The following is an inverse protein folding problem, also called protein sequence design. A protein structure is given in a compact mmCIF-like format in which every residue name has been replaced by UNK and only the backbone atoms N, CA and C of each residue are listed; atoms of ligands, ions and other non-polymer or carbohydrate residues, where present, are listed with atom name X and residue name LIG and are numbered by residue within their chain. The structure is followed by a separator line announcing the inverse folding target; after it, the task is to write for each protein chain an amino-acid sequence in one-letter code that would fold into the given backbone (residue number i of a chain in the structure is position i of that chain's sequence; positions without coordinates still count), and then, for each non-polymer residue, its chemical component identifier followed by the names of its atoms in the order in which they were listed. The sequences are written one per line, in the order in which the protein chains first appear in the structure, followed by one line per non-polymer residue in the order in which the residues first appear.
data_IF_903790946491
#
_entry.id   IF_903790946491
#
_cell.length_a   1.000
_cell.length_b   1.000
_cell.length_c   1.000
_cell.angle_alpha   90.00
_cell.angle_beta   90.00
_cell.angle_gamma   90.00
#
_symmetry.space_group_name_H-M   'P 1'
#
loop_
_entity.id
_entity.type
_entity.pdbx_description
1 polymer ?
#
# COMPACT_ATOMS: atom_id res chain seq x y z
N UNK A 1 29.21 -10.41 -9.53
CA UNK A 1 29.25 -9.16 -8.99
C UNK A 1 29.74 -7.72 -10.01
N UNK A 2 29.37 -6.89 -10.30
CA UNK A 2 30.02 -5.64 -10.84
C UNK A 2 30.53 -4.43 -9.85
N UNK A 3 31.55 -3.82 -10.13
CA UNK A 3 32.18 -2.72 -9.59
C UNK A 3 31.88 -1.53 -10.52
N UNK A 4 30.55 -0.83 -8.68
CA UNK A 4 30.47 0.26 -9.43
C UNK A 4 30.61 1.55 -8.60
N UNK A 5 30.61 2.61 -8.62
CA UNK A 5 30.98 3.72 -7.85
C UNK A 5 29.06 4.59 -7.63
N UNK A 6 28.76 4.74 -6.33
CA UNK A 6 27.49 5.66 -5.73
C UNK A 6 28.35 6.42 -4.95
N UNK A 7 27.94 7.63 -4.75
CA UNK A 7 28.26 8.42 -4.03
C UNK A 7 29.90 8.72 -3.42
N UNK A 8 30.84 8.18 -4.68
CA UNK A 8 31.98 8.59 -4.78
C UNK A 8 32.67 6.95 -4.42
N UNK A 9 32.11 6.16 -4.02
CA UNK A 9 32.54 4.79 -2.92
C UNK A 9 32.28 3.97 -4.05
N UNK A 10 33.50 3.47 -3.92
CA UNK A 10 33.80 1.94 -5.14
C UNK A 10 32.84 0.81 -4.32
N UNK A 11 31.47 0.31 -4.88
CA UNK A 11 30.90 -1.04 -4.93
C UNK A 11 30.95 -1.88 -5.28
N UNK A 12 30.54 -3.18 -4.59
CA UNK A 12 30.19 -4.39 -5.36
C UNK A 12 28.62 -4.97 -5.42
N UNK A 13 28.06 -4.62 -6.71
CA UNK A 13 26.94 -4.54 -7.28
C UNK A 13 26.22 -5.94 -7.49
N UNK A 14 25.33 -7.30 -6.96
CA UNK A 14 24.80 -7.66 -7.89
C UNK A 14 23.98 -7.97 -8.98
N UNK A 15 24.81 -8.55 -9.83
CA UNK A 15 24.28 -8.64 -11.08
C UNK A 15 23.02 -9.65 -11.89
N UNK A 16 23.16 -10.60 -10.91
CA UNK A 16 22.46 -11.80 -11.30
C UNK A 16 21.62 -12.47 -9.83
N UNK A 17 20.96 -13.50 -9.59
CA UNK A 17 20.08 -14.05 -9.30
C UNK A 17 21.34 -15.30 -8.13
N UNK A 18 22.07 -15.74 -8.92
CA UNK A 18 23.71 -16.60 -8.43
C UNK A 18 24.50 -15.38 -7.57
N UNK A 19 24.62 -14.17 -8.17
CA UNK A 19 25.40 -13.62 -6.89
C UNK A 19 24.56 -13.17 -5.93
N UNK A 20 23.12 -12.96 -5.99
CA UNK A 20 22.62 -13.39 -4.71
C UNK A 20 22.40 -14.77 -3.48
N UNK A 21 22.31 -15.11 -4.45
CA UNK A 21 22.01 -16.52 -3.61
C UNK A 21 23.20 -16.97 -3.42
N UNK A 22 24.77 -16.58 -3.73
CA UNK A 22 25.93 -16.65 -2.90
C UNK A 22 26.26 -15.93 -1.59
N UNK A 23 24.93 -14.98 -1.40
CA UNK A 23 25.48 -14.40 -0.18
C UNK A 23 24.19 -14.94 0.91
N UNK A 24 22.97 -15.22 -0.25
CA UNK A 24 21.51 -15.10 0.88
C UNK A 24 21.28 -16.99 1.16
N UNK A 25 21.94 -17.54 0.04
CA UNK A 25 21.49 -19.39 0.01
C UNK A 25 19.89 -19.40 -0.33
N UNK A 26 19.90 -20.10 -0.11
CA UNK A 26 18.41 -20.83 -0.87
C UNK A 26 17.05 -20.36 0.54
N UNK A 27 15.79 -20.51 0.23
CA UNK A 27 14.71 -19.93 0.77
C UNK A 27 14.67 -21.50 1.86
N UNK A 28 14.06 -21.63 2.79
CA UNK A 28 13.63 -22.89 3.30
C UNK A 28 12.55 -23.45 2.53
N UNK A 29 12.21 -24.65 2.84
CA UNK A 29 10.86 -25.33 2.03
C UNK A 29 9.48 -24.88 2.55
N UNK A 30 9.05 -24.59 4.02
CA UNK A 30 8.23 -23.85 4.20
C UNK A 30 8.15 -22.22 3.31
N UNK A 31 9.29 -21.42 3.62
CA UNK A 31 9.15 -20.60 2.91
C UNK A 31 8.84 -20.41 1.28
N UNK A 32 9.23 -21.30 0.96
CA UNK A 32 8.52 -21.48 -0.55
C UNK A 32 7.46 -22.32 -0.55
N UNK A 33 6.85 -22.57 0.33
CA UNK A 33 5.36 -23.71 0.22
C UNK A 33 4.39 -22.66 0.73
N UNK A 34 4.68 -21.81 1.45
CA UNK A 34 3.64 -20.91 2.27
C UNK A 34 2.99 -19.81 0.96
N UNK A 35 3.31 -19.66 -0.29
CA UNK A 35 2.94 -18.70 -1.16
C UNK A 35 2.04 -19.61 -2.05
N UNK A 36 0.39 -19.03 -1.78
CA UNK A 36 -0.61 -19.60 -2.24
C UNK A 36 -0.80 -18.97 -3.75
N UNK A 37 -1.88 -19.50 -4.66
CA UNK A 37 -2.23 -18.79 -5.58
C UNK A 37 -3.60 -18.08 -5.49
N UNK A 38 -4.42 -18.47 -3.84
CA UNK A 38 -5.58 -18.08 -3.91
C UNK A 38 -5.79 -17.27 -2.72
N UNK A 39 -6.50 -16.84 -2.20
CA UNK A 39 -6.67 -16.29 -0.58
C UNK A 39 -7.65 -18.08 -0.13
N UNK A 40 -6.95 -18.15 0.86
CA UNK A 40 -7.61 -19.21 2.03
C UNK A 40 -7.91 -18.46 3.25
N UNK A 41 -8.58 -19.73 4.09
CA UNK A 41 -9.47 -18.56 5.07
C UNK A 41 -9.01 -17.86 5.42
N UNK A 42 -7.65 -18.18 5.98
CA UNK A 42 -6.61 -17.17 6.94
C UNK A 42 -6.31 -15.72 6.20
N UNK A 43 -6.26 -16.02 4.80
CA UNK A 43 -5.91 -14.59 4.41
C UNK A 43 -7.27 -13.60 4.19
N UNK A 44 -8.33 -14.37 3.94
CA UNK A 44 -9.26 -13.52 3.93
C UNK A 44 -10.16 -13.43 5.20
N UNK A 45 -10.03 -13.94 6.26
CA UNK A 45 -9.98 -13.45 7.71
C UNK A 45 -9.23 -12.17 8.09
N UNK A 46 -7.72 -12.23 7.52
CA UNK A 46 -7.07 -10.95 8.05
C UNK A 46 -7.26 -10.02 7.14
N UNK A 47 -8.07 -10.42 5.95
CA UNK A 47 -8.39 -8.73 4.79
C UNK A 47 -9.24 -7.72 5.76
N UNK A 48 -10.69 -9.36 5.82
CA UNK A 48 -11.96 -8.73 6.84
C UNK A 48 -11.22 -7.54 8.16
N UNK A 49 -10.03 -8.07 8.86
CA UNK A 49 -9.60 -7.34 9.91
C UNK A 49 -8.64 -5.97 9.53
N UNK A 50 -7.96 -5.96 8.59
CA UNK A 50 -7.28 -5.18 8.02
C UNK A 50 -8.11 -3.51 7.32
N UNK A 51 -7.44 -2.64 8.55
CA UNK A 51 -8.29 -0.94 8.16
C UNK A 51 -7.31 -0.51 7.26
N UNK A 52 -5.76 -1.00 6.70
CA UNK A 52 -5.22 -0.39 6.06
C UNK A 52 -4.02 -1.31 5.37
N UNK A 53 -3.76 -0.71 4.30
CA UNK A 53 -3.15 -1.74 3.15
C UNK A 53 -2.36 -0.43 2.45
N UNK A 54 -1.05 -1.09 1.90
CA UNK A 54 -0.18 0.19 0.88
C UNK A 54 -0.39 -0.69 -0.65
N UNK A 55 -0.69 -0.19 -1.54
CA UNK A 55 -1.16 -0.30 -2.43
C UNK A 55 -0.06 -0.24 -3.90
N UNK A 56 1.14 -0.87 -3.98
CA UNK A 56 1.81 -0.77 -5.10
C UNK A 56 1.74 -0.89 -6.96
N UNK A 57 1.77 -0.12 -7.87
CA UNK A 57 1.51 -0.06 -8.95
C UNK A 57 3.05 0.48 -9.59
N UNK A 58 2.91 0.01 -11.05
CA UNK A 58 4.24 0.88 -11.60
C UNK A 58 3.35 1.12 -13.12
N UNK A 59 4.13 2.12 -14.12
CA UNK A 59 3.83 3.09 -15.24
C UNK A 59 4.15 1.52 -16.07
N UNK A 60 3.62 1.96 -17.46
CA UNK A 60 4.30 1.49 -18.50
C UNK A 60 6.18 1.30 -18.50
N UNK A 61 6.66 1.99 -18.01
CA UNK A 61 8.07 1.94 -18.11
C UNK A 61 9.02 1.84 -16.90
N UNK A 62 7.91 1.52 -15.99
CA UNK A 62 8.44 0.21 -14.55
C UNK A 62 8.73 1.57 -13.35
N UNK A 63 8.25 2.58 -13.73
CA UNK A 63 8.19 3.87 -12.37
C UNK A 63 7.14 3.18 -11.58
N UNK A 64 7.51 2.82 -10.23
CA UNK A 64 6.98 2.88 -9.23
C UNK A 64 6.13 3.97 -8.10
N UNK A 65 4.54 3.26 -8.59
CA UNK A 65 4.17 4.29 -7.10
C UNK A 65 3.78 3.57 -6.01
N UNK A 66 3.56 4.10 -5.17
CA UNK A 66 2.82 3.42 -3.56
C UNK A 66 1.90 4.05 -2.53
N UNK A 67 1.21 3.56 -2.81
CA UNK A 67 -0.12 4.29 -2.44
C UNK A 67 -0.70 3.94 -0.73
N UNK A 68 -0.87 4.49 -0.11
CA UNK A 68 -1.65 3.94 1.18
C UNK A 68 -3.15 4.14 0.95
N UNK A 69 -3.75 2.91 1.37
CA UNK A 69 -5.58 2.59 1.05
C UNK A 69 -5.88 2.35 2.69
N UNK A 70 -7.01 3.19 3.36
CA UNK A 70 -7.22 2.94 4.53
C UNK A 70 -8.67 3.60 4.85
N UNK A 71 -9.35 2.42 5.77
CA UNK A 71 -11.18 2.82 5.86
C UNK A 71 -11.57 1.95 7.10
N UNK A 72 -12.34 1.85 7.35
CA UNK A 72 -12.66 0.55 8.81
C UNK A 72 -12.58 -0.76 7.74
N UNK A 73 -12.00 -1.40 8.89
CA UNK A 73 -12.07 -3.26 8.52
C UNK A 73 -12.62 -3.89 7.90
N UNK A 74 -12.70 -4.46 6.95
CA UNK A 74 -13.45 -5.14 5.78
C UNK A 74 -13.64 -4.17 4.53
N UNK A 75 -13.14 -3.17 4.50
CA UNK A 75 -13.26 -2.21 3.36
C UNK A 75 -13.06 -2.70 1.96
N UNK A 76 -11.94 -3.46 2.01
CA UNK A 76 -11.55 -4.45 1.05
C UNK A 76 -12.48 -5.34 0.81
N UNK A 77 -13.15 -5.68 -0.34
CA UNK A 77 -14.11 -6.97 -0.11
C UNK A 77 -13.69 -7.89 -0.55
N UNK A 78 -13.53 -9.28 -0.14
CA UNK A 78 -13.28 -10.46 -1.08
C UNK A 78 -14.53 -10.85 -1.61
N UNK A 79 -14.30 -11.07 -2.95
CA UNK A 79 -15.75 -11.59 -3.93
C UNK A 79 -15.76 -13.14 -3.82
N UNK A 80 -14.21 -13.72 -3.95
CA UNK A 80 -14.14 -15.12 -3.91
C UNK A 80 -12.68 -15.34 -3.96
N UNK A 81 -12.18 -16.54 -3.76
CA UNK A 81 -10.72 -16.84 -3.49
C UNK A 81 -9.56 -16.28 -4.14
N UNK A 82 -9.96 -15.82 -5.11
CA UNK A 82 -9.19 -15.23 -6.27
C UNK A 82 -9.51 -13.84 -6.93
N UNK A 83 -10.38 -13.14 -6.38
CA UNK A 83 -10.83 -11.90 -6.68
C UNK A 83 -11.22 -10.53 -5.49
N UNK A 84 -10.38 -9.98 -5.30
CA UNK A 84 -10.27 -8.70 -4.33
C UNK A 84 -11.07 -7.45 -4.98
N UNK A 85 -11.58 -6.60 -4.39
CA UNK A 85 -12.27 -5.68 -4.82
C UNK A 85 -12.11 -4.26 -3.55
N UNK A 86 -11.32 -3.53 -4.22
CA UNK A 86 -10.50 -2.17 -3.31
C UNK A 86 -11.43 -0.61 -3.79
N UNK A 87 -12.43 -0.06 -2.70
CA UNK A 87 -12.76 1.20 -3.26
C UNK A 87 -12.30 2.28 -3.36
N UNK A 88 -12.07 2.81 -4.46
CA UNK A 88 -11.30 4.18 -4.50
C UNK A 88 -12.15 5.08 -3.79
N UNK A 89 -11.75 5.59 -2.61
CA UNK A 89 -12.75 6.87 -1.39
C UNK A 89 -11.68 8.23 -2.05
N UNK A 90 -12.19 9.22 -1.86
CA UNK A 90 -12.17 10.40 -2.22
C UNK A 90 -10.77 10.92 -1.60
N UNK A 91 -9.91 11.69 -2.89
CA UNK A 91 -8.38 11.81 -2.38
C UNK A 91 -8.55 13.36 -3.04
N UNK A 92 -6.92 13.44 -3.47
CA UNK A 92 -6.32 14.62 -4.23
C UNK A 92 -6.38 14.42 -5.52
N UNK A 93 -7.34 13.76 -6.29
CA UNK A 93 -7.07 13.16 -7.61
C UNK A 93 -6.16 13.40 -8.47
N UNK A 94 -4.64 13.26 -7.91
CA UNK A 94 -3.85 12.84 -8.63
C UNK A 94 -3.97 11.03 -9.25
N UNK A 95 -4.18 10.38 -8.92
CA UNK A 95 -5.15 9.34 -9.92
C UNK A 95 -4.16 8.45 -10.18
N UNK A 96 -2.58 8.69 -9.55
CA UNK A 96 -1.57 7.59 -10.14
C UNK A 96 -1.49 6.36 -10.35
N UNK A 97 -1.82 5.42 -9.31
CA UNK A 97 -2.17 4.33 -9.19
C UNK A 97 -3.18 3.76 -9.85
N UNK A 98 -4.31 4.48 -10.75
CA UNK A 98 -5.24 4.03 -11.54
C UNK A 98 -4.89 4.31 -12.57
N UNK A 99 -4.11 5.53 -13.12
CA UNK A 99 -3.74 5.60 -14.36
C UNK A 99 -2.78 4.04 -14.52
N UNK A 100 -1.86 4.05 -13.47
CA UNK A 100 -0.59 3.18 -13.77
C UNK A 100 -1.69 1.75 -14.52
N UNK A 101 -2.47 1.31 -13.42
CA UNK A 101 -3.29 0.28 -14.01
C UNK A 101 -4.19 0.17 -15.39
N UNK A 102 -3.91 1.18 -15.93
CA UNK A 102 -4.65 1.43 -17.32
C UNK A 102 -3.43 0.48 -18.42
N UNK A 103 -2.09 0.98 -17.70
CA UNK A 103 -1.07 0.88 -18.62
C UNK A 103 -0.04 -0.96 -18.30
N UNK A 104 -0.14 -0.83 -17.31
CA UNK A 104 0.13 -2.00 -16.63
C UNK A 104 -0.44 -2.45 -15.05
N UNK A 105 -1.58 -3.79 -15.37
CA UNK A 105 -1.97 -4.37 -14.71
C UNK A 105 -1.54 -4.94 -13.60
N UNK A 106 0.08 -4.94 -13.05
CA UNK A 106 0.60 -5.84 -12.00
C UNK A 106 0.66 -4.73 -11.00
N UNK A 107 0.06 -5.26 -10.02
CA UNK A 107 -0.54 -4.89 -8.82
C UNK A 107 0.46 -5.51 -7.16
N UNK A 108 0.87 -4.42 -6.45
CA UNK A 108 1.31 -5.42 -5.12
C UNK A 108 0.29 -5.05 -3.79
N UNK A 109 0.17 -5.58 -2.66
CA UNK A 109 -0.80 -5.17 -2.17
C UNK A 109 0.06 -5.65 -0.17
N UNK A 110 -0.23 -4.62 0.45
CA UNK A 110 0.12 -5.49 2.09
C UNK A 110 -0.24 -4.76 3.01
N UNK A 111 -1.35 -5.90 3.54
CA UNK A 111 -2.07 -5.48 4.53
C UNK A 111 -1.84 -5.61 5.89
N UNK A 112 -2.05 -4.86 6.82
CA UNK A 112 -1.95 -4.16 8.04
C UNK A 112 -3.00 -4.34 8.92
N UNK A 113 -2.64 -5.15 10.45
CA UNK A 113 -4.20 -4.59 11.31
C UNK A 113 -3.31 -4.10 12.40
N UNK A 114 -3.51 -3.46 12.87
CA UNK A 114 -3.07 -2.46 14.39
C UNK A 114 -2.93 -3.33 15.38
N UNK A 115 -1.86 -3.65 15.86
CA UNK A 115 -1.30 -4.69 17.03
C UNK A 115 -0.98 -6.08 16.52
N UNK A 116 -0.91 -6.49 15.34
CA UNK A 116 -0.32 -7.51 14.59
C UNK A 116 0.75 -7.35 13.96
N UNK A 117 1.24 -8.20 14.15
CA UNK A 117 2.92 -7.55 13.51
C UNK A 117 3.17 -9.14 12.24
N UNK A 118 2.59 -9.48 11.82
CA UNK A 118 2.26 -10.49 11.16
C UNK A 118 1.62 -9.47 9.87
N UNK A 119 2.00 -9.50 8.17
CA UNK A 119 1.37 -9.14 7.23
C UNK A 119 1.31 -9.55 6.08
N UNK A 120 -0.23 -9.76 5.55
CA UNK A 120 -0.69 -10.30 4.24
C UNK A 120 0.06 -9.39 3.23
N UNK A 121 0.48 -10.30 2.52
CA UNK A 121 1.23 -10.04 0.87
C UNK A 121 0.31 -10.77 -0.02
N UNK A 122 -0.35 -9.76 -0.89
CA UNK A 122 -1.15 -10.26 -1.82
C UNK A 122 -0.65 -9.60 -3.35
N UNK A 123 -0.36 -9.90 -4.25
CA UNK A 123 0.44 -9.95 -5.17
C UNK A 123 -0.64 -10.42 -6.53
N UNK A 124 -0.70 -9.53 -7.99
CA UNK A 124 -2.19 -9.84 -8.82
C UNK A 124 -2.35 -8.91 -10.17
N UNK A 125 -3.36 -9.00 -10.81
CA UNK A 125 -3.45 -8.00 -11.85
C UNK A 125 -5.04 -7.17 -11.75
N UNK A 126 -4.55 -5.79 -11.42
CA UNK A 126 -5.32 -4.80 -11.18
C UNK A 126 -6.37 -4.34 -12.59
N UNK A 127 -7.48 -3.77 -12.15
CA UNK A 127 -8.50 -3.66 -13.40
C UNK A 127 -9.33 -2.60 -12.08
N UNK A 128 -9.10 -1.27 -13.29
CA UNK A 128 -10.20 -0.12 -12.46
C UNK A 128 -11.70 -0.34 -13.03
N UNK A 129 -12.65 -0.71 -12.43
CA UNK A 129 -13.75 -0.67 -12.67
C UNK A 129 -14.76 0.34 -12.03
N UNK A 130 -15.25 1.21 -13.09
CA UNK A 130 -16.52 2.53 -12.98
C UNK A 130 -17.71 2.14 -13.14
N UNK A 131 -18.47 1.12 -13.41
CA UNK A 131 -19.56 0.81 -13.00
C UNK A 131 -19.93 -0.75 -13.16
N UNK A 132 -20.35 -1.43 -11.75
CA UNK A 132 -20.73 -2.66 -11.44
C UNK A 132 -22.05 -2.53 -10.08
N UNK A 133 -22.33 -3.25 -9.90
CA UNK A 133 -23.62 -3.60 -8.41
C UNK A 133 -22.86 -3.56 -7.57
N UNK A 134 -21.74 -3.53 -7.55
CA UNK A 134 -20.83 -4.05 -6.13
C UNK A 134 -20.55 -2.94 -5.46
N UNK A 135 -20.31 -1.47 -6.24
CA UNK A 135 -20.13 -0.20 -6.10
C UNK A 135 -21.10 -0.33 -5.12
N UNK A 136 -22.61 -0.09 -5.26
CA UNK A 136 -23.52 0.67 -4.20
C UNK A 136 -23.11 0.10 -3.09
N UNK A 137 -23.14 -1.06 -3.26
CA UNK A 137 -22.95 -2.46 -1.78
C UNK A 137 -21.39 -1.66 -1.05
N UNK A 138 -20.45 -0.70 -1.89
CA UNK A 138 -19.47 -0.12 -0.90
C UNK A 138 -19.61 0.99 -1.10
N UNK A 139 -21.08 1.47 -1.18
CA UNK A 139 -20.96 2.97 -0.36
C UNK A 139 -21.03 3.07 1.11
N UNK A 140 -20.49 4.63 2.09
CA UNK A 140 -19.79 4.85 2.92
C UNK A 140 -20.89 6.23 3.28
N UNK A 141 -21.88 6.07 4.37
CA UNK A 141 -22.36 7.34 4.58
C UNK A 141 -23.21 7.57 3.44
N UNK A 142 -23.60 6.67 2.71
CA UNK A 142 -24.49 7.05 1.46
C UNK A 142 -23.94 7.46 0.28
N UNK A 143 -22.47 7.38 0.19
CA UNK A 143 -21.90 7.79 -0.79
C UNK A 143 -21.14 6.35 -1.85
N UNK A 144 -21.32 6.24 -2.88
CA UNK A 144 -20.71 5.37 -3.42
C UNK A 144 -19.20 5.51 -4.35
N UNK A 145 -18.35 4.61 -4.17
CA UNK A 145 -16.94 5.18 -4.69
C UNK A 145 -17.28 5.07 -6.05
N UNK A 146 -16.42 6.34 -6.79
CA UNK A 146 -16.72 6.61 -8.19
C UNK A 146 -15.78 5.69 -8.62
N UNK A 147 -14.99 4.83 -8.22
CA UNK A 147 -14.39 3.66 -8.93
C UNK A 147 -14.07 2.45 -8.25
N UNK A 148 -13.45 1.05 -8.43
CA UNK A 148 -13.02 -0.01 -7.57
C UNK A 148 -11.56 -0.23 -8.23
N UNK A 149 -10.82 -1.13 -7.79
CA UNK A 149 -10.36 -1.53 -8.23
C UNK A 149 -10.19 -2.97 -7.94
N UNK A 150 -10.13 -3.93 -9.03
CA UNK A 150 -10.76 -5.28 -9.29
C UNK A 150 -9.67 -6.11 -9.09
N UNK A 151 -8.94 -6.99 -8.42
CA UNK A 151 -7.46 -7.43 -8.37
C UNK A 151 -7.85 -9.27 -8.23
N UNK A 152 -6.93 -9.64 -9.61
CA UNK A 152 -6.85 -11.29 -9.55
C UNK A 152 -5.86 -11.09 -9.01
N UNK A 153 -6.01 -12.04 -7.99
CA UNK A 153 -5.22 -12.63 -7.03
C UNK A 153 -3.88 -13.75 -7.77
N UNK A 154 -2.71 -13.55 -7.63
CA UNK A 154 -1.92 -14.23 -8.30
C UNK A 154 -1.03 -15.14 -7.42
N UNK A 155 -0.99 -14.66 -6.27
CA UNK A 155 -0.04 -14.76 -5.32
C UNK A 155 -0.59 -14.35 -3.83
N UNK A 156 -0.34 -14.74 -3.43
CA UNK A 156 -1.09 -14.67 -1.26
C UNK A 156 -0.43 -15.40 -0.03
N UNK A 157 0.73 -14.72 0.89
CA UNK A 157 1.05 -15.37 1.67
C UNK A 157 1.15 -14.37 2.91
N UNK A 158 1.53 -14.73 3.85
CA UNK A 158 1.51 -14.13 5.18
C UNK A 158 3.13 -13.75 5.73
N UNK A 159 3.68 -13.20 5.59
CA UNK A 159 4.70 -12.33 6.18
C UNK A 159 5.14 -12.56 7.18
N UNK A 160 6.37 -12.75 8.19
CA UNK A 160 6.79 -12.90 9.59
C UNK A 160 6.74 -11.52 9.87
N UNK A 161 6.67 -11.66 11.18
CA UNK A 161 6.69 -10.20 11.91
C UNK A 161 8.15 -9.58 12.21
N UNK A 162 8.65 -9.93 11.22
CA UNK A 162 10.74 -9.65 11.97
C UNK A 162 10.65 -7.77 11.75
N UNK A 163 10.03 -7.59 10.75
CA UNK A 163 10.35 -5.76 10.21
C UNK A 163 9.21 -5.62 11.38
N UNK A 164 8.22 -5.74 11.85
CA UNK A 164 7.28 -4.72 12.74
C UNK A 164 7.82 -5.14 14.14
N UNK A 165 8.67 -6.15 14.36
CA UNK A 165 8.81 -6.31 15.94
C UNK A 165 10.33 -5.86 15.92
N UNK A 166 11.39 -5.46 14.81
CA UNK A 166 12.09 -4.89 14.89
C UNK A 166 12.24 -3.39 14.98
N UNK A 167 11.03 -2.92 14.54
CA UNK A 167 10.53 -1.51 14.35
C UNK A 167 9.76 -1.30 15.29
N UNK A 168 9.32 -1.86 16.31
CA UNK A 168 8.89 -1.95 17.65
C UNK A 168 6.88 -1.09 17.05
N UNK A 169 7.04 -1.51 16.10
CA UNK A 169 6.03 -0.39 14.77
C UNK A 169 4.59 -0.10 15.88
N UNK A 170 4.07 -1.14 16.85
CA UNK A 170 2.78 -1.34 17.03
C UNK A 170 3.01 -0.92 18.73
N UNK A 171 4.25 -0.51 19.22
CA UNK A 171 5.05 -0.33 20.64
C UNK A 171 4.67 1.24 21.18
N UNK A 172 4.75 1.91 22.43
CA UNK A 172 4.93 3.34 22.29
C UNK A 172 6.10 3.64 22.30
N UNK A 173 7.40 2.73 21.81
CA UNK A 173 8.45 3.58 22.14
C UNK A 173 9.56 3.99 21.06
N UNK A 174 9.17 4.50 20.03
CA UNK A 174 9.28 4.73 18.81
C UNK A 174 8.25 6.43 18.52
N UNK A 175 7.22 6.15 19.48
CA UNK A 175 5.63 7.18 18.99
C UNK A 175 6.30 8.87 19.41
N UNK A 176 6.69 9.27 18.51
CA UNK A 176 6.77 11.05 18.42
C UNK A 176 5.73 11.64 18.78
N UNK A 177 5.54 12.38 19.49
CA UNK A 177 4.58 13.91 19.43
C UNK A 177 4.49 14.68 18.31
N UNK A 178 2.98 14.87 18.08
CA UNK A 178 2.81 15.40 17.44
C UNK A 178 3.59 16.73 16.71
N UNK A 179 3.99 17.38 17.18
CA UNK A 179 4.54 18.77 17.58
C UNK A 179 5.68 18.59 17.08
N UNK A 180 6.62 17.23 17.20
CA UNK A 180 8.23 16.87 17.25
C UNK A 180 8.45 16.99 15.21
N UNK A 181 7.45 16.70 14.81
CA UNK A 181 6.63 16.92 13.02
C UNK A 181 6.63 17.98 12.59
N UNK A 182 6.91 19.06 11.92
CA UNK A 182 6.14 20.11 11.45
C UNK A 182 4.84 19.49 10.53
N UNK A 183 3.83 20.68 10.44
CA UNK A 183 2.27 20.30 9.99
C UNK A 183 2.66 19.82 8.54
N UNK A 184 1.67 19.82 7.75
CA UNK A 184 1.52 19.14 6.26
C UNK A 184 1.16 20.19 5.29
N UNK A 185 1.01 21.46 5.96
CA UNK A 185 1.20 23.22 5.88
C UNK A 185 2.49 23.52 5.69
N UNK A 186 3.13 23.45 6.80
CA UNK A 186 4.69 23.87 7.09
C UNK A 186 5.16 23.16 5.84
N UNK A 187 5.49 21.50 5.53
CA UNK A 187 6.03 21.14 4.93
C UNK A 187 5.70 21.47 3.58
N UNK A 188 4.36 21.68 3.06
CA UNK A 188 4.44 21.94 1.63
C UNK A 188 4.49 23.23 1.32
N UNK A 189 4.19 24.85 2.45
CA UNK A 189 5.26 25.91 2.01
C UNK A 189 6.59 25.92 1.92
N UNK A 190 7.11 25.30 2.59
CA UNK A 190 8.69 25.23 2.44
C UNK A 190 9.28 24.51 1.27
N UNK A 191 8.30 23.44 0.68
CA UNK A 191 9.14 22.64 -0.39
C UNK A 191 7.96 23.56 -2.17
N UNK A 192 7.17 24.26 -2.01
CA UNK A 192 6.72 24.20 -2.98
C UNK A 192 6.77 26.30 -2.82
N UNK A 193 7.05 26.56 -2.25
CA UNK A 193 7.24 27.97 -2.14
C UNK A 193 5.97 29.00 -2.13
N UNK A 194 5.04 28.40 -1.27
CA UNK A 194 3.57 28.46 -0.87
C UNK A 194 3.54 30.23 -1.16
N UNK A 195 2.36 31.14 -1.34
CA UNK A 195 2.21 32.35 -0.79
C UNK A 195 1.30 32.32 -0.04
N UNK A 196 0.55 31.06 0.27
CA UNK A 196 -0.63 31.05 1.15
C UNK A 196 -0.26 30.86 2.43
N UNK A 197 -0.45 31.56 3.84
CA UNK A 197 -0.04 31.14 5.25
C UNK A 197 0.25 30.00 5.84
N UNK A 198 0.89 29.51 6.72
CA UNK A 198 0.88 28.08 7.05
C UNK A 198 -0.06 27.86 7.64
N UNK A 199 -0.67 28.61 8.39
CA UNK A 199 -2.05 28.44 9.39
C UNK A 199 -3.40 28.45 8.28
N UNK A 200 -3.38 29.29 7.02
CA UNK A 200 -4.38 28.91 6.33
C UNK A 200 -4.30 27.73 5.50
N UNK A 201 -3.05 26.82 5.23
CA UNK A 201 -2.82 26.04 5.01
C UNK A 201 -3.17 24.54 5.69
N UNK A 202 -3.24 24.68 7.05
CA UNK A 202 -3.37 23.90 7.80
C UNK A 202 -4.62 24.05 8.36
N UNK A 203 -5.49 25.28 8.29
CA UNK A 203 -6.64 24.78 8.12
C UNK A 203 -7.60 24.71 7.30
N UNK A 204 -7.67 24.70 5.78
CA UNK A 204 -7.52 24.47 4.84
C UNK A 204 -7.50 22.67 4.40
N UNK A 205 -6.34 21.95 5.07
CA UNK A 205 -6.38 20.62 4.92
C UNK A 205 -7.19 20.25 6.02
N UNK A 206 -6.99 20.58 7.65
CA UNK A 206 -8.04 19.78 8.49
C UNK A 206 -9.66 19.73 7.55
N UNK A 207 -10.37 21.27 7.25
CA UNK A 207 -11.44 21.25 6.59
C UNK A 207 -11.17 20.00 5.84
N UNK A 208 -10.58 19.80 5.11
CA UNK A 208 -10.66 19.03 3.99
C UNK A 208 -10.92 17.17 4.10
N UNK A 209 -10.02 17.17 5.27
CA UNK A 209 -9.94 15.94 6.71
C UNK A 209 -11.57 15.47 6.67
N UNK A 210 -12.47 16.44 7.62
CA UNK A 210 -13.25 16.50 8.05
C UNK A 210 -14.79 16.94 7.29
N UNK A 211 -14.42 17.22 5.87
CA UNK A 211 -15.66 17.52 5.27
C UNK A 211 -15.65 16.10 4.03
N UNK A 212 -14.60 15.89 3.51
CA UNK A 212 -14.15 15.06 2.38
C UNK A 212 -13.18 13.80 2.51
N UNK A 213 -13.40 13.30 3.87
CA UNK A 213 -13.22 12.32 3.95
C UNK A 213 -13.90 10.95 3.30
N UNK A 214 -15.35 11.35 2.62
CA UNK A 214 -16.08 10.65 1.73
C UNK A 214 -16.62 11.35 0.73
#
# INVERSE_FOLDING_TARGET
MKLETICGVDVEVAQSEADLRAIYGQPSELARRKSLTRLDRHCQDFIAKSPFLCLSTANATGDADLSPRGDAPGFVRVLDEQTLLIPDRLGNNRIDSLLNLTTNPHIGLLFLIPGVDETLRVNGLGQVVTAAPWLEEMAVNGKTPRSVIAVQVREAFLQCAKALKRSRLWSNDYRVDRQDVPSLGQILFDQIGCATPVAELDAAIETSYRDRMY
#
